data_IF_280388298019
#
_entry.id   IF_280388298019
#
_cell.length_a   1.000
_cell.length_b   1.000
_cell.length_c   1.000
_cell.angle_alpha   90.00
_cell.angle_beta   90.00
_cell.angle_gamma   90.00
#
_symmetry.space_group_name_H-M   'P 1'
#
loop_
_entity.id
_entity.type
_entity.pdbx_description
1 polymer ?
#
# COMPACT_ATOMS: atom_id res chain seq x y z
N UNK A 1 15.59 -12.61 -17.89
CA UNK A 1 14.74 -13.08 -17.34
C UNK A 1 13.77 -11.98 -16.69
N UNK A 2 12.92 -11.48 -17.36
CA UNK A 2 11.73 -10.70 -16.22
C UNK A 2 11.30 -11.65 -15.31
N UNK A 3 12.08 -10.94 -13.77
CA UNK A 3 11.29 -12.06 -12.72
C UNK A 3 9.91 -10.98 -12.39
N UNK A 4 9.30 -12.16 -12.25
CA UNK A 4 7.60 -11.09 -12.25
C UNK A 4 7.48 -11.55 -10.94
N UNK A 5 7.92 -10.54 -9.72
CA UNK A 5 7.46 -10.55 -8.77
C UNK A 5 5.73 -10.33 -8.02
N UNK A 6 5.51 -11.00 -7.75
CA UNK A 6 3.55 -11.12 -6.97
C UNK A 6 3.54 -9.80 -6.01
N UNK A 7 2.36 -9.38 -6.53
CA UNK A 7 1.60 -8.01 -5.75
C UNK A 7 1.50 -8.09 -4.26
N UNK A 8 1.26 -9.16 -3.90
CA UNK A 8 1.29 -9.38 -2.19
C UNK A 8 1.70 -10.79 -2.41
N UNK A 9 2.60 -10.71 -1.03
CA UNK A 9 3.16 -11.58 -0.42
C UNK A 9 2.86 -12.24 0.80
N UNK A 10 3.13 -13.35 1.09
CA UNK A 10 2.63 -13.65 2.66
C UNK A 10 4.31 -13.87 2.92
N UNK A 11 4.61 -13.25 3.84
CA UNK A 11 6.14 -13.35 4.83
C UNK A 11 5.85 -14.25 6.30
N UNK A 12 6.63 -14.93 6.84
CA UNK A 12 6.93 -15.77 8.13
C UNK A 12 7.71 -14.52 8.19
N UNK A 13 7.45 -13.19 9.62
CA UNK A 13 8.41 -12.42 9.92
C UNK A 13 9.29 -13.49 11.35
N UNK A 14 10.64 -14.13 11.01
CA UNK A 14 11.39 -14.76 12.08
C UNK A 14 12.13 -13.92 12.74
N UNK A 15 12.38 -12.54 12.43
CA UNK A 15 12.97 -11.53 13.19
C UNK A 15 13.74 -10.15 11.78
N UNK A 16 14.48 -9.14 12.99
CA UNK A 16 15.09 -7.74 12.07
C UNK A 16 16.50 -8.70 12.30
N UNK A 17 17.13 -9.34 11.36
CA UNK A 17 18.93 -8.77 11.19
C UNK A 17 19.27 -7.31 11.05
N UNK A 18 20.16 -6.71 11.65
CA UNK A 18 21.32 -5.79 11.50
C UNK A 18 22.30 -6.28 10.64
N UNK A 19 21.79 -5.39 9.02
CA UNK A 19 22.93 -5.60 7.88
C UNK A 19 24.21 -4.75 7.94
N UNK A 20 25.09 -5.41 8.33
CA UNK A 20 26.59 -5.09 8.61
C UNK A 20 27.16 -4.92 7.31
N UNK A 21 27.19 -3.75 6.73
CA UNK A 21 28.25 -2.91 7.32
C UNK A 21 27.22 -1.17 7.12
N UNK A 22 26.55 -1.07 7.21
CA UNK A 22 25.33 0.08 7.03
C UNK A 22 24.59 0.11 8.16
N UNK A 23 24.29 -0.54 9.13
CA UNK A 23 23.73 -0.75 10.43
C UNK A 23 21.94 -0.95 9.89
N UNK A 24 21.96 -1.28 8.76
CA UNK A 24 20.47 -1.54 8.00
C UNK A 24 19.47 -2.79 8.51
N UNK A 25 18.40 -2.59 9.40
CA UNK A 25 17.55 -3.28 9.51
C UNK A 25 16.91 -4.04 8.25
N UNK A 26 17.48 -5.60 7.79
CA UNK A 26 16.16 -6.19 7.12
C UNK A 26 15.43 -7.21 7.90
N UNK A 27 14.88 -7.46 7.32
CA UNK A 27 14.00 -8.53 7.86
C UNK A 27 14.62 -9.68 7.20
N UNK A 28 14.46 -10.66 7.94
CA UNK A 28 14.83 -12.64 7.94
C UNK A 28 13.61 -12.96 7.10
N UNK A 29 12.88 -13.38 6.16
CA UNK A 29 12.05 -14.27 6.26
C UNK A 29 11.87 -14.86 4.71
N UNK A 30 11.98 -16.44 4.99
CA UNK A 30 11.90 -16.65 3.47
C UNK A 30 10.36 -16.48 2.95
N UNK A 31 10.13 -16.25 1.69
CA UNK A 31 8.88 -16.27 0.72
C UNK A 31 7.62 -17.34 1.27
N UNK A 32 6.68 -16.96 1.61
CA UNK A 32 5.77 -18.44 2.06
C UNK A 32 4.16 -17.86 1.14
N UNK A 33 3.89 -18.58 0.82
CA UNK A 33 2.78 -18.03 -0.25
C UNK A 33 1.72 -18.67 1.12
N UNK A 34 1.97 -19.05 2.36
CA UNK A 34 0.81 -19.61 2.80
C UNK A 34 0.10 -18.92 3.72
N UNK A 35 -0.96 -18.33 3.31
CA UNK A 35 -2.12 -17.30 4.08
C UNK A 35 -2.11 -18.00 5.62
N UNK A 36 -1.80 -19.02 5.71
CA UNK A 36 -3.01 -19.64 6.95
C UNK A 36 -1.24 -20.43 8.60
N UNK A 37 -0.76 -20.07 7.92
CA UNK A 37 0.92 -20.38 8.78
C UNK A 37 0.81 -18.98 9.86
N UNK A 38 0.90 -19.81 11.19
CA UNK A 38 1.12 -19.15 12.11
C UNK A 38 2.23 -17.60 12.19
N UNK A 39 1.89 -16.45 12.58
CA UNK A 39 2.67 -15.20 12.30
C UNK A 39 2.86 -14.63 10.60
N UNK A 40 2.17 -14.73 9.63
CA UNK A 40 1.97 -14.53 8.33
C UNK A 40 2.24 -13.21 8.64
N UNK A 41 2.67 -12.23 8.22
CA UNK A 41 1.99 -11.07 7.84
C UNK A 41 2.25 -10.77 6.44
N UNK A 42 1.16 -9.98 5.95
CA UNK A 42 0.55 -9.54 4.40
C UNK A 42 1.87 -8.05 3.91
N UNK A 43 2.26 -8.39 3.12
CA UNK A 43 3.42 -7.40 2.99
C UNK A 43 2.75 -6.97 1.35
N UNK A 44 2.74 -5.72 0.89
CA UNK A 44 2.02 -5.76 -0.70
C UNK A 44 3.55 -4.67 -1.11
N UNK A 45 3.64 -5.06 -2.34
CA UNK A 45 4.82 -4.27 -3.35
C UNK A 45 4.06 -2.44 -3.04
N UNK A 46 5.66 -1.65 -2.78
CA UNK A 46 5.24 -0.44 -2.28
C UNK A 46 4.82 0.24 -3.84
N UNK A 47 5.51 0.08 -4.86
CA UNK A 47 5.39 0.93 -6.41
C UNK A 47 3.80 0.51 -6.81
N UNK A 48 2.59 -0.85 -5.90
CA UNK A 48 1.68 -0.87 -6.24
C UNK A 48 0.75 -0.08 -5.42
N UNK A 49 1.66 0.32 -4.30
CA UNK A 49 0.74 1.40 -3.04
C UNK A 49 0.68 2.45 -3.44
N UNK A 50 2.16 3.45 -3.60
CA UNK A 50 2.09 4.65 -4.80
C UNK A 50 1.35 4.99 -5.83
N UNK A 51 1.19 3.62 -7.12
CA UNK A 51 0.78 4.08 -8.19
C UNK A 51 -1.06 4.17 -7.54
N UNK A 52 -1.73 3.21 -6.19
CA UNK A 52 -3.13 3.14 -6.26
C UNK A 52 -3.36 4.63 -5.40
N UNK A 53 -1.85 4.96 -4.78
CA UNK A 53 -2.35 6.64 -3.90
C UNK A 53 -2.28 7.46 -4.77
N UNK A 54 -1.15 7.15 -5.92
CA UNK A 54 -1.23 8.50 -7.07
C UNK A 54 -2.93 8.26 -7.91
N UNK A 55 -3.41 7.26 -7.88
CA UNK A 55 -4.87 7.24 -8.53
C UNK A 55 -5.70 7.74 -7.62
N UNK A 56 -5.99 7.40 -6.25
CA UNK A 56 -6.87 7.68 -5.82
C UNK A 56 -6.83 9.71 -5.28
N UNK A 57 -5.28 10.05 -5.33
CA UNK A 57 -5.75 11.75 -5.57
C UNK A 57 -5.99 11.94 -6.00
N UNK A 58 -5.50 11.16 -7.89
CA UNK A 58 -6.13 11.72 -9.27
C UNK A 58 -8.11 12.31 -9.17
N UNK A 59 -8.60 10.94 -8.21
CA UNK A 59 -10.08 10.80 -8.27
C UNK A 59 -10.76 12.28 -7.81
N UNK A 60 -10.19 12.49 -6.17
CA UNK A 60 -10.16 13.05 -5.27
C UNK A 60 -10.25 14.43 -5.93
N UNK A 61 -9.43 14.59 -6.61
CA UNK A 61 -9.01 16.14 -7.25
C UNK A 61 -9.93 16.55 -8.07
N UNK A 62 -9.95 15.28 -8.92
CA UNK A 62 -11.21 15.72 -10.02
C UNK A 62 -12.69 15.60 -9.60
N UNK A 63 -12.70 14.96 -8.40
CA UNK A 63 -14.09 15.31 -7.37
C UNK A 63 -14.30 16.75 -7.10
N UNK A 64 -13.20 17.32 -6.92
CA UNK A 64 -12.83 18.58 -5.94
C UNK A 64 -13.75 19.72 -7.22
N UNK A 65 -12.69 19.22 -8.75
CA UNK A 65 -12.75 20.17 -9.64
C UNK A 65 -14.31 19.92 -10.30
N UNK A 66 -15.14 19.26 -10.02
CA UNK A 66 -16.40 19.03 -10.74
C UNK A 66 -17.86 19.90 -9.52
N UNK A 67 -17.08 19.74 -8.04
CA UNK A 67 -17.79 19.99 -7.14
C UNK A 67 -17.75 21.67 -7.45
N UNK A 68 -16.73 22.39 -7.89
CA UNK A 68 -16.55 23.20 -8.33
C UNK A 68 -17.12 24.24 -9.50
N UNK A 69 -16.43 23.20 -10.37
CA UNK A 69 -17.72 23.46 -11.45
C UNK A 69 -18.89 23.32 -11.71
N UNK A 70 -19.85 22.92 -10.45
CA UNK A 70 -21.51 22.36 -9.91
C UNK A 70 -21.53 21.38 -10.89
N UNK A 71 -21.05 20.68 -11.14
CA UNK A 71 -21.05 19.21 -12.23
C UNK A 71 -21.53 18.14 -11.29
N UNK A 72 -21.89 17.17 -11.72
CA UNK A 72 -21.74 15.85 -10.36
C UNK A 72 -21.06 15.48 -9.68
N UNK A 73 -20.70 15.53 -9.09
CA UNK A 73 -19.89 14.54 -7.51
C UNK A 73 -19.74 12.95 -7.23
N UNK A 74 -18.68 12.29 -6.94
CA UNK A 74 -18.70 10.83 -6.54
C UNK A 74 -19.92 11.38 -5.30
N UNK A 75 -20.50 9.71 -4.64
CA UNK A 75 -21.22 9.94 -3.73
C UNK A 75 -20.53 9.88 -2.14
N UNK A 76 -20.53 10.97 -1.29
CA UNK A 76 -20.51 11.13 -0.03
C UNK A 76 -19.69 9.74 0.49
N UNK A 77 -20.11 8.47 0.34
CA UNK A 77 -19.74 7.34 1.22
C UNK A 77 -18.85 7.06 0.36
N UNK A 78 -18.62 7.24 -1.00
CA UNK A 78 -17.11 6.71 -1.79
C UNK A 78 -16.01 7.73 -1.31
N UNK A 79 -16.46 9.31 -1.62
CA UNK A 79 -15.55 9.94 -0.77
C UNK A 79 -15.22 9.75 0.08
N UNK A 80 -15.99 9.56 1.25
CA UNK A 80 -15.13 9.44 2.46
C UNK A 80 -14.29 8.60 2.81
N UNK A 81 -14.74 7.26 2.08
CA UNK A 81 -13.52 5.65 1.90
C UNK A 81 -11.96 6.09 0.63
N UNK A 82 -12.21 7.41 0.07
CA UNK A 82 -11.20 7.84 -0.42
C UNK A 82 -10.28 8.18 0.39
N UNK A 83 -10.67 9.25 0.91
CA UNK A 83 -9.74 10.20 1.94
C UNK A 83 -9.54 9.82 2.99
N UNK A 84 -10.04 8.06 3.32
CA UNK A 84 -9.55 7.00 4.55
C UNK A 84 -8.29 6.98 3.86
N UNK A 85 -8.52 6.10 2.92
CA UNK A 85 -7.61 5.31 2.33
C UNK A 85 -5.95 6.25 1.95
N UNK A 86 -6.47 7.41 1.36
CA UNK A 86 -5.07 8.18 1.45
C UNK A 86 -4.58 8.74 2.80
N UNK A 87 -5.28 9.60 3.95
CA UNK A 87 -4.86 9.52 4.96
C UNK A 87 -4.27 7.95 6.11
N UNK A 88 -4.38 6.77 5.41
CA UNK A 88 -4.11 5.83 5.83
C UNK A 88 -2.87 5.41 5.21
N UNK A 89 -2.43 5.85 4.29
CA UNK A 89 -1.24 5.72 3.58
C UNK A 89 -0.25 6.99 3.86
N UNK A 90 -0.64 7.80 3.83
CA UNK A 90 0.33 9.13 4.46
C UNK A 90 0.63 9.11 5.44
N UNK A 91 0.08 8.22 6.57
CA UNK A 91 0.22 8.16 8.11
C UNK A 91 1.23 7.20 8.28
N UNK A 92 1.78 6.30 7.35
CA UNK A 92 2.88 5.19 6.70
C UNK A 92 4.07 6.36 7.85
N UNK A 93 4.30 5.52 9.40
CA UNK A 93 5.33 5.81 9.94
C UNK A 93 7.28 5.37 8.98
#
# INVERSE_FOLDING_TARGET
MNIIHPERIFATVNGASTRLPDGGRQLIGGWCEDSARPRVQEYVRADIVETVLEALIMVRDADNDCRLDGLPTIPSMARNKIDQAIAKAEAKP
#
